data_IF_816617678488
#
_entry.id   IF_816617678488
#
_cell.length_a   1.000
_cell.length_b   1.000
_cell.length_c   1.000
_cell.angle_alpha   90.00
_cell.angle_beta   90.00
_cell.angle_gamma   90.00
#
_symmetry.space_group_name_H-M   'P 1'
#
loop_
_entity.id
_entity.type
_entity.pdbx_description
1 polymer ?
#
# COMPACT_ATOMS: atom_id res chain seq x y z
N UNK A 1 11.08 -9.76 28.63
CA UNK A 1 9.73 -10.43 28.69
C UNK A 1 10.31 -11.29 27.01
N UNK A 2 10.61 -12.53 27.17
CA UNK A 2 10.70 -13.12 26.16
C UNK A 2 9.08 -13.40 25.16
N UNK A 3 8.34 -13.09 24.19
CA UNK A 3 7.46 -13.88 24.06
C UNK A 3 7.74 -15.22 23.62
N UNK A 4 7.30 -16.37 24.54
CA UNK A 4 7.34 -17.44 23.50
C UNK A 4 6.00 -17.89 22.68
N UNK A 5 6.48 -18.53 21.60
CA UNK A 5 6.04 -18.60 20.34
C UNK A 5 5.40 -19.88 21.02
N UNK A 6 3.65 -19.80 21.21
CA UNK A 6 3.05 -20.85 21.91
C UNK A 6 2.52 -21.80 21.25
N UNK A 7 3.27 -23.00 20.91
CA UNK A 7 2.76 -24.44 20.62
C UNK A 7 1.88 -24.65 21.22
N UNK A 8 0.17 -24.34 20.93
CA UNK A 8 -0.81 -24.50 21.63
C UNK A 8 -2.27 -24.81 21.03
N UNK A 9 -2.18 -26.29 20.86
CA UNK A 9 -3.94 -26.41 20.17
C UNK A 9 -4.82 -25.59 20.83
N UNK A 10 -5.22 -24.93 19.35
CA UNK A 10 -6.87 -24.53 19.93
C UNK A 10 -7.73 -25.88 19.89
N UNK A 11 -7.95 -25.94 21.00
CA UNK A 11 -9.75 -27.10 20.73
C UNK A 11 -10.77 -26.79 20.48
N UNK A 12 -10.74 -25.73 19.77
CA UNK A 12 -12.37 -24.48 18.94
C UNK A 12 -11.51 -24.69 17.47
N UNK A 13 -10.63 -25.31 17.15
CA UNK A 13 -10.79 -25.42 15.38
C UNK A 13 -10.04 -24.51 14.39
N UNK A 14 -9.53 -23.42 14.95
CA UNK A 14 -9.12 -22.47 13.92
C UNK A 14 -7.62 -21.75 14.03
N UNK A 15 -7.39 -21.04 13.25
CA UNK A 15 -5.88 -20.56 13.15
C UNK A 15 -5.39 -19.91 14.35
N UNK A 16 -3.77 -20.21 14.61
CA UNK A 16 -3.62 -19.32 15.60
C UNK A 16 -3.42 -18.06 15.94
N UNK A 17 -3.68 -17.37 14.55
CA UNK A 17 -4.13 -15.86 13.64
C UNK A 17 -5.21 -14.89 13.42
N UNK A 18 -5.91 -14.59 14.01
CA UNK A 18 -7.68 -13.90 13.79
C UNK A 18 -7.12 -12.64 13.85
N UNK A 19 -7.95 -11.72 12.69
CA UNK A 19 -8.03 -9.68 12.86
C UNK A 19 -9.28 -9.55 12.41
N UNK A 20 -9.93 -8.26 13.39
CA UNK A 20 -10.99 -8.04 13.15
C UNK A 20 -10.68 -6.39 12.73
N UNK A 21 -10.94 -6.05 11.24
CA UNK A 21 -10.94 -5.21 10.68
C UNK A 21 -11.84 -4.67 10.60
N UNK A 22 -13.10 -4.46 11.07
CA UNK A 22 -14.35 -3.84 11.53
C UNK A 22 -14.23 -2.53 12.32
N UNK A 23 -14.70 -1.70 12.11
CA UNK A 23 -14.88 -0.47 13.02
C UNK A 23 -15.73 -1.03 14.27
N UNK A 24 -15.41 -0.52 15.90
CA UNK A 24 -16.63 -1.08 16.32
C UNK A 24 -17.73 -0.67 16.92
N UNK A 25 -18.22 0.22 15.64
CA UNK A 25 -20.12 0.78 15.38
C UNK A 25 -20.33 0.07 14.27
N UNK A 26 -19.47 -0.28 12.89
CA UNK A 26 -20.21 -0.91 11.69
C UNK A 26 -20.99 -2.04 11.58
N UNK A 27 -20.09 -3.11 12.95
CA UNK A 27 -21.05 -4.29 13.34
C UNK A 27 -20.66 -4.75 14.51
N UNK A 28 -21.66 -4.96 15.45
CA UNK A 28 -21.54 -5.38 16.70
C UNK A 28 -21.37 -7.26 16.46
N UNK A 29 -22.54 -7.58 15.68
CA UNK A 29 -22.17 -9.00 15.50
C UNK A 29 -21.32 -9.55 15.43
N UNK A 30 -20.17 -8.81 14.47
CA UNK A 30 -18.56 -9.24 14.13
C UNK A 30 -17.87 -9.12 15.48
N UNK A 31 -18.03 -8.05 16.18
CA UNK A 31 -17.32 -7.83 17.19
C UNK A 31 -17.93 -8.79 18.37
N UNK A 32 -18.95 -9.04 18.74
CA UNK A 32 -19.35 -9.76 19.12
C UNK A 32 -19.26 -11.67 18.85
N UNK A 33 -19.01 -11.89 17.99
CA UNK A 33 -18.97 -13.45 17.42
C UNK A 33 -17.13 -13.78 17.43
N UNK A 34 -16.71 -12.55 17.86
CA UNK A 34 -15.12 -12.97 17.87
C UNK A 34 -14.54 -12.14 18.70
N UNK A 35 -15.15 -10.99 19.34
CA UNK A 35 -14.68 -10.45 20.92
C UNK A 35 -13.57 -11.48 21.13
N UNK A 36 -14.02 -12.63 21.84
CA UNK A 36 -12.93 -13.85 22.95
C UNK A 36 -12.03 -14.36 21.90
N UNK A 37 -11.60 -13.92 20.72
CA UNK A 37 -10.70 -14.41 19.70
C UNK A 37 -9.30 -13.34 19.02
N UNK A 38 -9.78 -12.21 19.29
CA UNK A 38 -9.01 -11.26 18.64
C UNK A 38 -8.81 -10.08 19.08
N UNK A 39 -7.87 -9.21 18.54
CA UNK A 39 -7.69 -7.72 19.42
C UNK A 39 -8.52 -6.77 18.20
N UNK A 40 -9.33 -6.12 18.03
CA UNK A 40 -9.52 -4.93 17.23
C UNK A 40 -8.93 -4.50 16.69
N UNK A 41 -8.34 -4.55 15.08
CA UNK A 41 -7.73 -3.24 14.75
C UNK A 41 -8.27 -1.84 14.97
N UNK A 42 -7.52 -0.99 15.46
CA UNK A 42 -8.46 0.25 15.46
C UNK A 42 -8.23 1.20 14.14
N UNK A 43 -9.24 0.65 13.10
CA UNK A 43 -9.01 1.69 12.22
C UNK A 43 -9.31 3.39 12.41
N UNK A 44 -8.74 3.99 12.96
CA UNK A 44 -8.60 5.54 13.55
C UNK A 44 -8.05 6.42 11.61
N UNK A 45 -9.24 6.46 11.14
CA UNK A 45 -8.92 7.39 9.90
C UNK A 45 -8.24 8.76 10.11
N UNK A 46 -8.45 9.39 11.76
CA UNK A 46 -8.44 11.03 11.86
C UNK A 46 -6.97 10.80 12.73
N UNK A 47 -6.62 9.77 13.28
CA UNK A 47 -5.03 10.18 13.94
C UNK A 47 -4.00 9.58 12.95
N UNK A 48 -2.96 10.98 13.20
CA UNK A 48 -1.84 10.78 12.40
C UNK A 48 -1.05 9.94 12.70
N UNK A 49 -1.45 8.84 13.19
CA UNK A 49 -0.65 7.34 13.82
C UNK A 49 -1.10 6.22 12.73
N UNK A 50 -0.05 5.87 12.24
CA UNK A 50 -0.85 4.50 11.25
C UNK A 50 -0.94 3.17 11.99
N UNK A 51 -2.17 3.12 12.63
CA UNK A 51 -2.49 1.79 13.03
C UNK A 51 -2.94 0.88 11.83
N UNK A 52 -1.60 0.01 11.53
CA UNK A 52 -1.78 -1.02 10.31
C UNK A 52 -2.40 -2.50 10.95
N UNK A 53 -3.33 -3.09 10.77
CA UNK A 53 -4.05 -4.47 11.24
C UNK A 53 -2.86 -5.62 11.28
N UNK A 54 -2.10 -5.41 10.00
CA UNK A 54 -1.06 -6.55 10.34
C UNK A 54 0.19 -5.96 10.90
N UNK A 55 0.63 -4.96 11.84
CA UNK A 55 1.64 -4.05 12.01
C UNK A 55 2.33 -5.54 13.06
N UNK A 56 1.66 -6.05 14.43
CA UNK A 56 2.36 -7.26 15.25
C UNK A 56 2.57 -8.14 14.52
N UNK A 57 1.83 -8.91 13.52
CA UNK A 57 2.49 -9.79 12.63
C UNK A 57 3.90 -9.24 11.54
N UNK A 58 3.93 -8.48 11.27
CA UNK A 58 4.90 -7.60 10.45
C UNK A 58 6.12 -7.74 11.37
N UNK A 59 5.85 -6.99 12.72
CA UNK A 59 7.25 -6.99 13.54
C UNK A 59 7.70 -8.31 13.89
N UNK A 60 7.08 -9.73 14.13
CA UNK A 60 6.78 -11.29 14.66
C UNK A 60 7.87 -11.62 13.41
N UNK A 61 7.33 -11.51 12.02
CA UNK A 61 7.85 -11.88 10.88
C UNK A 61 9.31 -11.32 10.83
N UNK A 62 9.27 -9.82 11.04
CA UNK A 62 10.43 -9.17 10.95
C UNK A 62 11.37 -9.62 11.85
N UNK A 63 11.26 -10.03 13.25
CA UNK A 63 12.05 -10.10 13.94
C UNK A 63 12.47 -11.98 13.91
N UNK A 64 11.51 -12.76 13.39
CA UNK A 64 11.67 -14.38 12.68
C UNK A 64 12.76 -14.29 11.59
N UNK A 65 12.61 -13.42 10.61
CA UNK A 65 13.51 -13.39 9.21
C UNK A 65 14.73 -12.94 9.53
N UNK A 66 15.07 -12.13 10.89
CA UNK A 66 16.27 -11.70 11.38
C UNK A 66 17.25 -12.93 12.03
N UNK A 67 16.54 -13.23 12.65
CA UNK A 67 16.77 -14.43 14.02
C UNK A 67 17.71 -15.78 13.05
N UNK A 68 16.18 -16.02 11.99
CA UNK A 68 16.30 -17.61 11.22
C UNK A 68 16.96 -17.57 10.00
N UNK A 69 16.88 -16.28 9.13
CA UNK A 69 16.73 -16.08 7.48
C UNK A 69 15.96 -16.59 6.91
N UNK A 70 14.97 -17.49 7.52
CA UNK A 70 13.84 -18.16 6.45
C UNK A 70 13.13 -17.31 5.87
N UNK A 71 12.56 -17.56 5.22
CA UNK A 71 11.53 -16.96 4.61
C UNK A 71 10.25 -16.65 5.35
N UNK A 72 9.44 -15.58 5.64
CA UNK A 72 7.95 -15.70 5.50
C UNK A 72 7.12 -15.24 5.23
N UNK A 73 6.46 -16.41 5.13
CA UNK A 73 4.83 -16.64 4.06
C UNK A 73 3.46 -16.25 4.82
N UNK A 74 2.77 -15.09 4.33
CA UNK A 74 1.41 -14.71 4.96
C UNK A 74 0.44 -15.02 4.24
N UNK A 75 -0.62 -15.83 4.80
CA UNK A 75 -1.80 -16.22 4.39
C UNK A 75 -2.59 -15.75 5.06
N UNK A 76 -3.99 -14.94 4.01
CA UNK A 76 -4.75 -14.27 4.36
C UNK A 76 -5.61 -14.85 3.78
N UNK A 77 -7.01 -14.97 4.16
CA UNK A 77 -8.54 -15.52 4.39
C UNK A 77 -9.62 -15.38 5.13
N UNK A 78 -10.60 -15.56 4.60
CA UNK A 78 -12.09 -14.85 5.36
C UNK A 78 -12.61 -16.30 5.89
N UNK A 79 -13.55 -16.25 6.67
CA UNK A 79 -14.45 -17.21 7.17
C UNK A 79 -14.66 -18.29 6.17
N UNK A 80 -14.18 -19.05 5.85
CA UNK A 80 -14.73 -21.00 5.48
C UNK A 80 -13.52 -21.19 4.56
N UNK A 81 -12.63 -22.24 5.02
CA UNK A 81 -11.80 -22.91 4.40
C UNK A 81 -12.36 -23.41 2.95
N UNK A 82 -12.02 -22.51 2.16
CA UNK A 82 -11.31 -23.58 0.48
C UNK A 82 -9.88 -23.76 1.17
N UNK A 83 -9.57 -23.86 2.06
CA UNK A 83 -8.46 -24.36 2.50
C UNK A 83 -8.95 -25.74 2.69
N UNK A 84 -8.64 -26.82 2.13
CA UNK A 84 -9.07 -28.15 2.40
C UNK A 84 -8.65 -28.68 4.11
N UNK A 85 -9.50 -29.10 4.62
CA UNK A 85 -9.10 -29.59 6.53
C UNK A 85 -7.85 -30.84 5.85
N UNK A 86 -7.62 -30.67 5.05
CA UNK A 86 -6.22 -31.86 4.30
C UNK A 86 -4.99 -31.11 3.36
N UNK A 87 -5.35 -29.89 3.45
CA UNK A 87 -3.69 -29.15 3.49
C UNK A 87 -3.01 -29.42 3.94
N UNK A 88 -2.30 -30.57 4.51
CA UNK A 88 -1.69 -30.36 5.12
C UNK A 88 -0.11 -29.80 5.27
N UNK A 89 -0.98 -28.37 5.67
CA UNK A 89 0.64 -27.27 5.26
C UNK A 89 1.76 -27.93 6.23
N UNK A 90 2.84 -28.00 5.04
CA UNK A 90 4.01 -28.24 5.57
C UNK A 90 4.46 -27.94 7.14
N UNK A 91 4.26 -28.77 8.30
CA UNK A 91 5.02 -28.92 9.77
C UNK A 91 5.82 -27.76 9.45
N UNK A 92 6.22 -26.78 10.32
CA UNK A 92 7.12 -25.65 10.03
C UNK A 92 8.55 -26.09 10.21
N UNK A 93 8.94 -27.67 11.11
CA UNK A 93 10.07 -27.62 11.08
C UNK A 93 10.67 -28.55 9.56
N UNK A 94 9.80 -28.89 8.34
CA UNK A 94 10.02 -29.27 7.21
C UNK A 94 10.64 -28.25 6.05
N UNK A 95 9.67 -26.89 6.23
CA UNK A 95 9.09 -26.25 5.36
C UNK A 95 10.58 -25.56 4.87
N UNK A 96 10.99 -24.51 3.54
CA UNK A 96 12.05 -23.87 3.55
C UNK A 96 11.68 -22.85 4.44
N UNK A 97 10.45 -22.19 4.66
CA UNK A 97 9.86 -20.73 4.69
C UNK A 97 8.68 -21.15 6.06
N UNK A 98 8.50 -20.00 7.04
CA UNK A 98 7.55 -20.57 7.74
C UNK A 98 6.51 -19.81 7.44
N UNK A 99 5.37 -20.45 7.46
CA UNK A 99 3.49 -20.28 6.59
C UNK A 99 2.84 -19.73 7.86
N UNK A 100 2.66 -18.21 7.67
CA UNK A 100 1.98 -17.42 8.88
C UNK A 100 -0.02 -17.65 7.98
N UNK A 101 -0.68 -18.59 8.60
CA UNK A 101 -2.07 -18.48 8.16
C UNK A 101 -2.90 -17.29 9.46
N UNK A 102 -3.88 -16.49 8.76
CA UNK A 102 -4.42 -15.67 9.44
C UNK A 102 -6.06 -15.20 9.21
N UNK A 103 -6.70 -15.27 9.79
CA UNK A 103 -7.81 -15.25 9.42
C UNK A 103 -8.87 -13.76 9.63
N UNK A 104 -9.10 -13.22 8.52
CA UNK A 104 -9.33 -11.94 8.32
C UNK A 104 -11.26 -12.02 8.32
N UNK A 105 -11.44 -10.98 9.34
CA UNK A 105 -13.41 -11.07 9.09
C UNK A 105 -14.29 -10.05 7.74
N UNK A 106 -13.77 -9.48 7.33
CA UNK A 106 -13.57 -8.53 6.06
C UNK A 106 -12.58 -8.22 5.28
N UNK A 107 -11.86 -9.66 4.50
CA UNK A 107 -10.52 -9.63 3.66
C UNK A 107 -10.26 -8.10 2.36
N UNK A 108 -11.68 -8.12 2.27
CA UNK A 108 -11.93 -6.86 1.36
C UNK A 108 -11.64 -5.14 1.68
N UNK A 109 -11.40 -5.38 3.27
CA UNK A 109 -10.67 -3.83 3.79
C UNK A 109 -9.19 -3.96 4.15
N UNK A 110 -8.69 -5.23 3.51
CA UNK A 110 -7.12 -5.11 3.49
C UNK A 110 -6.86 -4.69 1.88
N UNK A 111 -5.96 -3.49 1.80
CA UNK A 111 -5.86 -2.42 1.23
C UNK A 111 -4.52 -2.79 1.09
N UNK A 112 -4.13 -1.96 -0.21
CA UNK A 112 -2.74 -1.85 -0.59
C UNK A 112 -1.57 -1.12 0.28
N UNK A 113 -2.00 -0.32 1.31
CA UNK A 113 -1.04 -0.26 2.32
C UNK A 113 -1.03 -0.98 3.19
N UNK A 114 -1.53 -2.28 3.37
CA UNK A 114 -1.46 -3.07 4.58
C UNK A 114 -0.30 -3.94 4.00
N UNK A 115 -0.61 -4.38 2.77
CA UNK A 115 0.09 -5.60 2.02
C UNK A 115 1.17 -4.92 1.34
N UNK A 116 1.47 -3.54 1.14
CA UNK A 116 3.22 -3.15 0.75
C UNK A 116 3.64 -3.33 2.24
N UNK A 117 3.39 -2.79 3.57
CA UNK A 117 3.73 -2.78 4.56
C UNK A 117 4.22 -4.06 4.95
N UNK A 118 3.44 -5.10 4.75
CA UNK A 118 3.42 -6.90 5.30
C UNK A 118 5.04 -6.95 4.88
N UNK A 119 4.91 -6.62 3.21
CA UNK A 119 6.16 -7.05 2.17
C UNK A 119 7.45 -6.44 2.34
N UNK A 120 6.98 -4.75 2.61
CA UNK A 120 8.47 -4.31 3.33
C UNK A 120 9.17 -4.98 4.78
N UNK A 121 8.49 -5.13 5.53
CA UNK A 121 8.32 -5.71 6.61
C UNK A 121 9.06 -6.85 7.05
N UNK A 122 8.71 -7.73 6.31
CA UNK A 122 8.88 -9.14 6.48
C UNK A 122 8.32 -10.17 5.75
N UNK A 123 7.61 -10.02 5.33
CA UNK A 123 6.96 -11.17 4.66
C UNK A 123 7.51 -11.21 3.40
N UNK A 124 7.67 -12.18 2.50
CA UNK A 124 8.54 -12.57 1.13
C UNK A 124 7.26 -12.74 0.04
N UNK A 125 6.41 -13.36 0.58
CA UNK A 125 5.48 -13.53 -0.11
C UNK A 125 4.24 -13.38 0.65
N UNK A 126 2.56 -12.66 0.28
CA UNK A 126 1.28 -12.82 0.75
C UNK A 126 0.52 -13.66 -0.23
N UNK A 127 -0.03 -14.87 0.03
CA UNK A 127 -1.15 -15.11 -0.18
C UNK A 127 -2.16 -14.70 -0.02
N UNK A 128 -3.41 -14.61 -0.80
CA UNK A 128 -4.45 -13.56 -0.20
C UNK A 128 -6.12 -14.28 -1.13
N UNK A 129 -6.93 -14.46 -0.21
CA UNK A 129 -7.49 -15.50 -0.93
C UNK A 129 -8.73 -14.19 -1.51
N UNK A 130 -8.97 -14.30 -2.76
CA UNK A 130 -10.11 -13.98 -3.63
C UNK A 130 -11.23 -13.61 -3.10
N UNK A 131 -11.70 -12.47 -2.49
CA UNK A 131 -12.67 -11.74 -2.13
C UNK A 131 -14.59 -12.59 -2.93
N UNK A 132 -15.24 -13.11 -2.06
CA UNK A 132 -16.84 -13.77 -2.27
C UNK A 132 -17.92 -12.04 -2.89
N UNK A 133 -18.44 -12.33 -3.84
CA UNK A 133 -19.11 -11.56 -4.09
C UNK A 133 -18.33 -10.40 -5.11
N UNK A 134 -19.20 -10.13 -6.25
CA UNK A 134 -18.54 -9.30 -6.90
C UNK A 134 -17.83 -8.03 -6.87
N UNK A 135 -18.84 -7.16 -6.07
CA UNK A 135 -18.14 -6.03 -5.36
C UNK A 135 -16.84 -5.88 -4.40
N UNK A 136 -16.89 -7.19 -3.43
CA UNK A 136 -15.82 -7.18 -3.06
C UNK A 136 -14.50 -7.57 -3.34
N UNK A 137 -14.49 -8.26 -5.00
CA UNK A 137 -13.62 -8.80 -5.69
C UNK A 137 -13.14 -7.46 -6.26
N UNK A 138 -13.90 -6.58 -7.14
CA UNK A 138 -13.86 -5.90 -8.01
C UNK A 138 -12.69 -4.89 -7.04
N UNK A 139 -13.10 -4.69 -5.93
CA UNK A 139 -12.60 -3.91 -4.36
C UNK A 139 -10.81 -4.18 -4.70
N UNK A 140 -11.14 -5.41 -4.40
CA UNK A 140 -9.91 -6.20 -4.11
C UNK A 140 -8.73 -6.35 -5.54
N UNK A 141 -9.33 -6.41 -6.33
CA UNK A 141 -8.81 -6.20 -7.67
C UNK A 141 -7.91 -4.81 -7.93
N UNK A 142 -8.53 -3.78 -7.56
CA UNK A 142 -8.41 -2.37 -7.47
C UNK A 142 -6.97 -2.03 -6.91
N UNK A 143 -7.47 -2.60 -5.50
CA UNK A 143 -6.45 -3.01 -4.24
C UNK A 143 -4.98 -3.84 -4.36
N UNK A 144 -5.02 -4.77 -5.08
CA UNK A 144 -4.07 -5.78 -5.65
C UNK A 144 -3.28 -5.43 -6.60
N UNK A 145 -4.12 -4.79 -7.43
CA UNK A 145 -3.45 -3.97 -8.79
C UNK A 145 -2.41 -3.07 -8.38
N UNK A 146 -2.69 -1.80 -7.42
CA UNK A 146 -2.32 -0.55 -6.88
C UNK A 146 -0.64 -1.45 -6.08
N UNK A 147 -1.24 -2.27 -5.24
CA UNK A 147 0.17 -3.10 -5.21
C UNK A 147 1.08 -3.85 -5.77
N UNK A 148 1.03 -3.62 -6.95
CA UNK A 148 1.23 -4.83 -7.94
C UNK A 148 2.31 -3.63 -8.63
N UNK A 149 1.79 -2.72 -9.07
CA UNK A 149 2.64 -1.41 -9.45
C UNK A 149 3.35 -0.77 -8.16
N UNK A 150 3.27 -1.10 -7.12
CA UNK A 150 4.16 -0.05 -6.45
C UNK A 150 4.84 -1.56 -5.25
N UNK A 151 5.63 -2.19 -6.39
CA UNK A 151 6.60 -3.36 -5.74
C UNK A 151 6.09 -4.63 -4.98
N UNK A 152 4.83 -4.49 -5.27
CA UNK A 152 4.47 -6.30 -4.48
C UNK A 152 4.47 -7.38 -5.69
N UNK A 153 4.82 -7.29 -7.17
CA UNK A 153 4.15 -7.66 -8.16
C UNK A 153 4.97 -9.08 -7.66
N UNK A 154 4.35 -10.38 -8.15
CA UNK A 154 4.97 -11.65 -7.92
C UNK A 154 5.15 -12.23 -6.77
N UNK A 155 5.02 -10.80 -5.61
CA UNK A 155 4.77 -11.26 -4.11
C UNK A 155 3.45 -11.21 -3.77
N UNK A 156 2.84 -10.56 -4.25
CA UNK A 156 1.01 -10.46 -3.97
C UNK A 156 0.33 -11.58 -4.46
N UNK A 157 -0.32 -12.64 -4.48
CA UNK A 157 -0.43 -14.20 -5.10
C UNK A 157 -2.45 -14.14 -4.76
N UNK A 158 -3.52 -13.75 -5.89
CA UNK A 158 -4.71 -14.33 -5.55
C UNK A 158 -4.70 -15.96 -5.31
N UNK A 159 -5.50 -16.60 -4.93
CA UNK A 159 -5.97 -17.72 -4.47
C UNK A 159 -7.89 -18.01 -5.02
N UNK A 160 -8.18 -18.80 -5.20
CA UNK A 160 -9.22 -18.99 -5.07
C UNK A 160 -9.60 -20.37 -4.30
N UNK A 161 -8.88 -21.25 -4.72
CA UNK A 161 -9.04 -22.67 -3.86
C UNK A 161 -7.73 -23.54 -2.95
N UNK A 162 -7.94 -23.88 -2.18
CA UNK A 162 -6.38 -24.88 -1.82
C UNK A 162 -6.09 -25.76 -2.51
N UNK A 163 -5.84 -26.47 -3.56
CA UNK A 163 -5.11 -26.73 -4.70
C UNK A 163 -4.28 -25.70 -5.38
N UNK A 164 -4.86 -24.94 -5.55
CA UNK A 164 -4.25 -23.66 -6.46
C UNK A 164 -3.05 -23.39 -4.89
N UNK A 165 -3.57 -22.78 -3.96
CA UNK A 165 -2.46 -22.32 -2.60
C UNK A 165 -1.34 -23.53 -2.31
N UNK A 166 -1.79 -25.04 -2.47
CA UNK A 166 -1.38 -25.78 -1.91
C UNK A 166 0.55 -25.91 -2.97
N UNK A 167 0.07 -25.48 -4.53
CA UNK A 167 1.23 -25.55 -5.80
C UNK A 167 1.51 -24.57 -5.44
N UNK A 168 1.65 -23.50 -5.16
CA UNK A 168 2.13 -22.15 -4.99
C UNK A 168 3.25 -22.13 -3.64
N UNK A 169 2.84 -22.69 -2.65
CA UNK A 169 3.22 -22.95 -1.42
C UNK A 169 4.62 -23.98 -1.97
N UNK A 170 4.31 -24.77 -2.90
CA UNK A 170 5.15 -26.10 -3.09
C UNK A 170 6.51 -25.10 -4.21
N UNK A 171 6.36 -23.94 -4.53
CA UNK A 171 7.32 -23.17 -5.95
C UNK A 171 8.30 -22.83 -5.40
N UNK A 172 9.01 -22.87 -3.75
CA UNK A 172 9.41 -22.14 -3.21
C UNK A 172 9.86 -20.91 -3.49
N UNK A 173 10.57 -20.35 -2.41
CA UNK A 173 10.64 -18.54 -2.00
C UNK A 173 12.02 -18.31 -1.59
N UNK A 174 12.63 -17.62 -2.08
CA UNK A 174 13.89 -16.64 -1.35
C UNK A 174 13.30 -15.88 -0.45
N UNK A 175 14.04 -15.68 0.68
CA UNK A 175 14.23 -14.77 1.78
C UNK A 175 14.42 -13.12 1.17
N UNK A 176 13.75 -12.24 0.95
CA UNK A 176 14.06 -10.57 0.33
C UNK A 176 14.85 -9.61 1.69
N UNK A 177 15.14 -8.57 1.44
CA UNK A 177 15.42 -7.94 2.45
C UNK A 177 13.81 -7.02 3.11
N UNK A 178 14.56 -6.82 4.42
CA UNK A 178 13.15 -6.39 5.09
C UNK A 178 14.22 -5.29 5.88
N UNK A 179 12.77 -4.53 5.95
CA UNK A 179 12.91 -3.14 6.83
C UNK A 179 12.55 -3.03 8.03
N UNK A 180 13.24 -2.34 9.29
CA UNK A 180 11.75 -2.26 10.02
C UNK A 180 10.04 -2.10 10.27
N UNK A 181 9.49 -2.27 11.11
CA UNK A 181 7.77 -1.86 10.46
C UNK A 181 7.87 -0.66 10.94
N UNK A 182 8.72 0.00 12.51
CA UNK A 182 8.65 1.30 12.87
C UNK A 182 9.08 2.38 11.77
N UNK A 183 9.81 2.13 11.47
CA UNK A 183 10.38 3.08 9.79
C UNK A 183 9.55 3.40 9.08
N UNK A 184 8.73 2.24 8.72
CA UNK A 184 7.48 2.43 7.82
C UNK A 184 6.14 2.82 7.87
N UNK A 185 6.12 2.74 9.42
CA UNK A 185 4.51 2.97 9.98
C UNK A 185 4.81 4.70 10.11
N UNK A 186 4.84 5.60 9.43
CA UNK A 186 5.13 7.07 8.80
C UNK A 186 3.55 7.57 8.64
N UNK A 187 3.45 8.63 9.45
CA UNK A 187 2.22 9.49 9.70
C UNK A 187 0.76 8.80 9.32
N UNK A 188 0.55 8.72 7.68
CA UNK A 188 -1.11 8.27 7.62
C UNK A 188 -0.62 7.00 6.82
N UNK A 189 -2.18 6.21 6.52
CA UNK A 189 -1.81 4.73 5.52
C UNK A 189 -1.65 5.60 3.90
N UNK A 190 -1.42 6.50 3.97
CA UNK A 190 -0.89 6.54 2.50
C UNK A 190 0.37 7.51 2.59
N UNK A 191 1.15 8.05 3.34
CA UNK A 191 2.32 8.09 3.61
C UNK A 191 3.00 6.66 4.16
N UNK A 192 2.62 5.91 4.43
CA UNK A 192 3.04 4.43 5.12
C UNK A 192 3.25 3.60 3.57
N UNK A 193 1.77 3.51 2.92
CA UNK A 193 2.29 3.11 1.69
C UNK A 193 3.21 3.78 0.31
N UNK A 194 3.32 4.87 0.43
CA UNK A 194 4.99 5.66 -0.58
C UNK A 194 5.72 5.37 0.18
N UNK A 195 6.18 5.12 1.50
CA UNK A 195 7.19 4.78 2.20
C UNK A 195 7.97 3.20 1.73
N UNK A 196 6.63 2.43 1.81
CA UNK A 196 6.80 1.17 1.50
C UNK A 196 6.89 0.71 0.10
N UNK A 197 6.32 1.47 -0.50
CA UNK A 197 6.71 2.08 -2.12
C UNK A 197 8.22 2.10 -2.61
N UNK A 198 8.99 3.21 -1.96
CA UNK A 198 9.73 3.55 -1.66
C UNK A 198 11.00 2.44 -1.52
N UNK A 199 10.67 2.01 -0.44
CA UNK A 199 11.46 0.20 0.12
C UNK A 199 11.13 -0.98 -0.84
N UNK A 200 10.26 -1.22 -1.52
CA UNK A 200 10.28 -1.86 -2.64
C UNK A 200 10.34 -1.99 -3.95
N UNK A 201 10.42 -0.91 -4.42
CA UNK A 201 11.03 -0.75 -5.90
C UNK A 201 12.69 -0.15 -5.85
N UNK A 202 12.97 -0.52 -7.16
CA UNK A 202 14.38 0.55 -7.33
C UNK A 202 14.73 1.55 -7.04
N UNK A 203 15.58 2.29 -6.79
CA UNK A 203 16.11 3.84 -6.27
C UNK A 203 15.91 4.63 -7.39
N UNK A 204 16.28 4.29 -8.48
CA UNK A 204 15.87 5.22 -9.82
C UNK A 204 14.34 4.99 -9.79
N UNK A 205 13.14 4.60 -9.23
CA UNK A 205 12.05 4.61 -9.70
C UNK A 205 11.08 5.98 -8.87
N UNK A 206 11.36 7.12 -9.44
CA UNK A 206 11.67 8.16 -9.41
C UNK A 206 9.79 8.62 -9.36
N UNK A 207 9.08 9.08 -10.32
CA UNK A 207 7.51 8.81 -10.45
C UNK A 207 7.04 7.56 -11.24
N UNK A 208 6.33 6.55 -10.65
CA UNK A 208 5.57 5.26 -10.51
C UNK A 208 4.55 5.96 -11.51
N UNK A 209 4.35 5.60 -12.55
CA UNK A 209 2.89 5.34 -13.57
C UNK A 209 2.10 4.90 -13.05
N UNK A 210 0.29 5.10 -12.36
CA UNK A 210 -0.97 4.23 -11.71
C UNK A 210 -2.01 4.46 -12.60
N UNK A 211 -2.73 3.55 -12.55
CA UNK A 211 -4.00 3.16 -13.00
C UNK A 211 -4.94 4.12 -12.81
N UNK A 212 -6.10 4.38 -13.88
CA UNK A 212 -6.42 5.75 -14.13
C UNK A 212 -7.32 5.92 -12.87
N UNK A 213 -7.83 4.73 -11.72
CA UNK A 213 -8.68 5.19 -10.51
C UNK A 213 -7.85 5.39 -9.38
N UNK A 214 -6.48 5.48 -9.57
CA UNK A 214 -5.76 5.41 -8.42
C UNK A 214 -5.76 6.37 -7.31
N UNK A 215 -6.21 6.30 -6.33
CA UNK A 215 -6.28 7.77 -5.60
C UNK A 215 -5.32 8.35 -5.14
N UNK A 216 -3.77 8.17 -5.96
CA UNK A 216 -2.43 9.15 -6.05
C UNK A 216 -2.19 9.49 -7.48
N UNK A 217 -1.79 10.78 -7.19
CA UNK A 217 -1.17 11.61 -8.56
C UNK A 217 -0.56 13.00 -8.31
N UNK A 218 -0.69 13.51 -9.42
CA UNK A 218 -0.17 14.98 -9.56
C UNK A 218 -0.80 15.62 -10.18
N UNK A 219 -1.12 16.88 -9.62
CA UNK A 219 -1.97 18.31 -10.70
C UNK A 219 -0.87 18.91 -11.20
N UNK A 220 -1.16 18.92 -12.45
CA UNK A 220 -0.20 20.20 -13.17
C UNK A 220 -1.34 21.87 -13.92
N UNK A 221 -0.61 22.97 -14.08
CA UNK A 221 -1.31 23.58 -14.03
C UNK A 221 -0.68 24.78 -15.37
N UNK A 222 -1.34 24.59 -16.21
CA UNK A 222 -1.12 25.57 -17.32
C UNK A 222 -1.48 27.12 -16.90
N UNK A 223 -0.19 27.76 -16.90
CA UNK A 223 0.14 29.27 -16.58
C UNK A 223 -0.72 30.09 -17.42
N UNK A 224 -0.87 29.93 -18.62
CA UNK A 224 -1.18 30.99 -19.61
C UNK A 224 -2.91 30.95 -19.17
N UNK A 225 -3.58 29.99 -18.92
CA UNK A 225 -4.92 30.05 -18.56
C UNK A 225 -5.63 30.52 -16.89
N UNK A 226 -4.38 30.53 -16.22
CA UNK A 226 -4.64 30.49 -14.62
C UNK A 226 -4.77 32.23 -14.91
N UNK A 227 -6.06 32.74 -13.68
CA UNK A 227 -6.22 33.65 -13.61
C UNK A 227 -6.07 33.79 -12.14
N UNK A 228 -4.99 33.32 -11.47
CA UNK A 228 -5.63 33.01 -9.44
C UNK A 228 -6.63 33.44 -8.85
N UNK A 229 -7.48 32.93 -9.40
CA UNK A 229 -9.01 33.10 -8.73
C UNK A 229 -9.35 32.22 -7.50
N UNK A 230 -7.93 31.29 -6.96
CA UNK A 230 -8.31 30.52 -5.60
C UNK A 230 -9.62 29.51 -5.86
N UNK A 231 -10.18 29.17 -6.48
CA UNK A 231 -11.45 28.54 -6.23
C UNK A 231 -11.11 26.86 -5.98
N UNK A 232 -9.57 26.61 -6.19
CA UNK A 232 -9.11 25.50 -6.41
C UNK A 232 -8.42 25.28 -5.17
N UNK A 233 -8.14 26.47 -4.41
CA UNK A 233 -7.72 25.82 -2.75
C UNK A 233 -8.43 25.94 -1.92
N UNK A 234 -9.87 26.23 -2.49
CA UNK A 234 -11.06 26.81 -1.36
C UNK A 234 -11.60 25.45 -1.42
N UNK A 235 -11.65 24.90 -3.02
CA UNK A 235 -12.32 23.38 -2.55
C UNK A 235 -11.94 22.00 -2.15
N UNK A 236 -10.83 22.18 -2.32
CA UNK A 236 -9.71 21.18 -1.60
C UNK A 236 -9.61 20.56 -0.08
N UNK A 237 -10.03 19.28 -0.01
CA UNK A 237 -10.71 18.76 1.04
C UNK A 237 -9.36 18.31 1.97
N UNK A 238 -8.44 18.41 1.68
CA UNK A 238 -7.23 17.96 2.00
C UNK A 238 -6.03 18.84 1.81
N UNK A 239 -6.07 20.28 1.48
CA UNK A 239 -4.89 21.25 1.87
C UNK A 239 -4.35 20.98 0.70
N UNK A 240 -4.43 20.00 0.04
CA UNK A 240 -3.12 19.92 -0.86
C UNK A 240 -2.61 21.01 -2.23
N UNK A 241 -3.33 22.00 -2.23
CA UNK A 241 -3.32 23.28 -2.95
C UNK A 241 -3.46 24.30 -2.18
N UNK A 242 -2.50 25.02 -2.02
CA UNK A 242 -2.28 26.55 -1.19
C UNK A 242 -1.61 27.58 -1.98
N UNK A 243 -1.28 28.67 -1.66
CA UNK A 243 -1.26 30.31 -2.81
C UNK A 243 0.03 30.66 -1.70
N UNK A 244 1.44 30.83 -2.28
CA UNK A 244 2.86 31.35 -1.89
C UNK A 244 2.10 32.57 -1.16
N UNK A 245 2.77 33.10 -0.15
CA UNK A 245 2.76 34.28 1.21
C UNK A 245 2.38 35.73 0.36
N UNK A 246 2.95 35.72 -0.87
CA UNK A 246 2.76 36.80 -1.87
C UNK A 246 1.48 36.49 -2.77
N UNK A 247 0.81 35.60 -2.64
CA UNK A 247 -0.20 35.63 -3.71
C UNK A 247 0.29 35.15 -4.61
N UNK A 248 1.14 35.05 -5.06
CA UNK A 248 1.26 35.18 -6.86
C UNK A 248 1.32 33.80 -7.39
N UNK A 249 1.77 32.65 -6.52
CA UNK A 249 1.85 31.51 -7.06
C UNK A 249 1.54 30.03 -6.12
N UNK A 250 0.43 29.11 -7.27
CA UNK A 250 -0.11 28.10 -6.82
C UNK A 250 0.83 27.31 -6.41
N UNK A 251 0.89 26.76 -4.76
CA UNK A 251 1.42 25.92 -4.13
C UNK A 251 0.98 24.03 -4.04
N UNK A 252 1.54 23.14 -4.54
CA UNK A 252 0.94 21.73 -3.87
C UNK A 252 1.75 21.10 -3.83
N UNK A 253 1.25 19.85 -3.05
CA UNK A 253 1.76 18.99 -2.55
C UNK A 253 1.05 17.48 -2.63
N UNK A 254 2.17 16.78 -2.93
CA UNK A 254 1.39 15.58 -3.49
C UNK A 254 0.95 14.22 -3.10
N UNK A 255 1.94 14.55 -1.54
CA UNK A 255 1.44 13.71 -0.41
C UNK A 255 -0.05 13.44 0.02
N UNK A 256 -0.55 14.70 0.13
CA UNK A 256 -1.88 15.14 0.61
C UNK A 256 -3.26 15.01 -0.27
N UNK A 257 -2.71 14.83 -1.64
CA UNK A 257 -3.50 14.63 -3.03
C UNK A 257 -4.84 13.45 -3.25
N UNK A 258 -5.69 13.31 -2.58
CA UNK A 258 -6.56 12.64 -3.04
C UNK A 258 -7.28 11.99 -4.70
N UNK A 259 -6.64 13.19 -5.38
CA UNK A 259 -7.02 12.55 -6.95
C UNK A 259 -8.68 12.71 -6.93
N UNK A 260 -9.48 13.66 -6.28
CA UNK A 260 -11.02 13.94 -6.44
C UNK A 260 -11.21 14.91 -7.18
N UNK A 261 -10.20 15.06 -8.07
CA UNK A 261 -10.57 15.79 -9.17
C UNK A 261 -11.81 16.98 -9.14
N UNK A 262 -12.01 17.57 -7.83
CA UNK A 262 -12.76 18.68 -7.71
C UNK A 262 -12.12 19.94 -7.80
N UNK A 263 -10.76 19.73 -7.40
CA UNK A 263 -9.97 21.48 -8.28
C UNK A 263 -10.08 21.80 -9.29
N UNK A 264 -10.06 20.30 -10.78
CA UNK A 264 -10.62 20.61 -11.60
C UNK A 264 -11.56 21.02 -12.48
N UNK A 265 -12.58 20.41 -11.23
CA UNK A 265 -13.69 20.61 -12.01
C UNK A 265 -14.37 21.77 -11.34
N UNK A 266 -13.93 22.79 -10.71
CA UNK A 266 -13.99 24.16 -10.43
C UNK A 266 -13.17 25.15 -11.14
N UNK A 267 -12.47 24.91 -11.67
CA UNK A 267 -11.58 25.65 -12.39
C UNK A 267 -12.29 26.20 -13.76
N UNK A 268 -12.55 27.57 -13.18
CA UNK A 268 -13.75 28.32 -14.71
C UNK A 268 -12.61 28.20 -15.48
N UNK A 269 -11.63 28.16 -15.88
CA UNK A 269 -10.34 28.60 -17.21
C UNK A 269 -10.21 27.31 -17.45
N UNK A 270 -10.26 25.72 -16.27
CA UNK A 270 -10.04 24.69 -17.21
C UNK A 270 -8.25 24.84 -17.27
N UNK A 271 -7.66 24.97 -16.44
CA UNK A 271 -6.28 25.24 -16.23
C UNK A 271 -5.46 23.80 -15.63
N UNK A 272 -6.46 23.06 -15.45
CA UNK A 272 -5.69 22.33 -14.28
C UNK A 272 -5.92 21.04 -14.56
N UNK A 273 -4.92 20.19 -14.65
CA UNK A 273 -4.99 18.57 -15.28
C UNK A 273 -4.55 17.83 -14.25
N UNK A 274 -4.98 16.57 -14.05
CA UNK A 274 -4.46 15.80 -13.31
C UNK A 274 -3.89 13.99 -13.77
N UNK A 275 -2.74 13.82 -13.17
CA UNK A 275 -2.46 12.81 -13.86
C UNK A 275 -1.90 11.48 -12.43
N UNK A 276 -2.45 10.32 -12.84
CA UNK A 276 -2.72 8.91 -12.09
C UNK A 276 -0.83 8.94 -12.23
N UNK A 277 -0.37 8.81 -10.48
CA UNK A 277 1.14 8.39 -10.43
C UNK A 277 1.61 8.52 -8.94
N UNK A 278 2.76 8.48 -8.72
CA UNK A 278 3.34 8.74 -7.56
C UNK A 278 4.52 8.98 -7.07
N UNK A 279 5.22 9.96 -6.89
CA UNK A 279 6.71 10.27 -6.52
C UNK A 279 6.87 9.49 -5.48
N UNK A 280 8.16 8.84 -5.20
CA UNK A 280 8.36 8.59 -4.18
C UNK A 280 9.66 9.24 -3.66
N UNK A 281 9.83 10.42 -4.21
CA UNK A 281 11.04 11.33 -3.83
C UNK A 281 10.44 12.03 -2.76
N UNK A 282 11.78 12.56 -2.12
CA UNK A 282 11.09 13.57 -1.14
C UNK A 282 10.28 14.88 -1.72
N UNK A 283 10.42 15.24 -2.90
CA UNK A 283 9.28 16.71 -3.11
C UNK A 283 8.20 16.01 -3.19
N UNK A 284 7.51 14.87 -3.12
CA UNK A 284 5.92 14.63 -3.17
C UNK A 284 5.71 15.24 -1.98
N UNK A 285 6.63 15.48 -0.41
CA UNK A 285 5.95 15.93 0.83
C UNK A 285 6.44 17.37 1.28
N UNK A 286 7.15 17.87 0.39
CA UNK A 286 7.17 19.24 0.04
C UNK A 286 6.51 20.48 -0.35
N UNK A 287 5.95 21.27 -0.41
CA UNK A 287 5.24 22.70 -1.12
C UNK A 287 6.26 22.79 -1.90
N UNK A 288 5.15 22.56 -3.65
CA UNK A 288 6.68 23.02 -4.83
C UNK A 288 5.41 23.34 -5.79
N UNK A 289 5.63 24.90 -6.38
CA UNK A 289 4.51 25.50 -6.70
C UNK A 289 4.76 25.20 -8.65
N UNK A 290 3.46 25.05 -8.67
CA UNK A 290 2.40 24.65 -10.31
C UNK A 290 2.78 26.17 -11.00
N UNK A 291 3.45 26.20 -12.27
CA UNK A 291 3.64 27.09 -13.08
C UNK A 291 4.46 28.07 -12.89
N UNK A 292 5.57 28.41 -12.19
CA UNK A 292 6.36 29.26 -12.09
C UNK A 292 7.26 29.20 -13.53
N UNK A 293 7.51 30.32 -14.25
CA UNK A 293 8.55 30.69 -14.79
C UNK A 293 9.29 30.88 -13.88
N UNK A 294 10.75 30.10 -13.93
CA UNK A 294 11.96 30.24 -12.89
C UNK A 294 12.14 31.99 -13.59
N UNK A 295 11.83 32.98 -12.12
CA UNK A 295 12.62 34.06 -11.83
C UNK A 295 13.56 33.68 -11.05
N UNK A 296 14.97 33.89 -11.55
CA UNK A 296 15.84 33.57 -10.39
C UNK A 296 15.85 34.01 -9.05
N UNK A 297 16.26 32.91 -8.67
CA UNK A 297 17.06 33.58 -6.94
C UNK A 297 17.77 32.50 -7.06
N UNK A 298 18.82 32.95 -7.78
CA UNK A 298 20.36 32.16 -7.66
C UNK A 298 20.72 31.32 -6.21
N UNK A 299 21.34 30.50 -6.60
CA UNK A 299 22.23 29.89 -5.93
C UNK A 299 23.08 28.40 -7.06
N UNK A 300 23.77 29.14 -8.10
CA UNK A 300 24.07 28.05 -8.72
C UNK A 300 24.86 26.42 -8.00
N UNK A 301 24.11 25.23 -8.89
CA UNK A 301 25.10 24.36 -8.99
C UNK A 301 24.74 23.64 -10.80
N UNK A 302 24.99 23.58 -11.62
CA UNK A 302 24.86 23.06 -13.11
C UNK A 302 25.47 21.69 -12.64
N UNK A 303 24.18 20.38 -13.23
CA UNK A 303 24.37 19.55 -13.63
C UNK A 303 23.51 18.67 -15.21
N UNK A 304 24.16 19.39 -16.27
CA UNK A 304 23.23 18.88 -17.50
C UNK A 304 22.73 17.96 -17.57
N UNK A 305 21.66 17.74 -17.82
CA UNK A 305 21.06 16.77 -18.59
C UNK A 305 21.28 16.46 -20.18
N UNK A 306 21.73 15.71 -20.39
CA UNK A 306 22.33 15.44 -22.25
C UNK A 306 20.60 14.90 -23.06
N UNK A 307 20.52 14.80 -24.07
CA UNK A 307 19.40 14.69 -24.84
C UNK A 307 19.01 13.47 -25.09
N UNK A 308 17.65 13.28 -25.05
CA UNK A 308 16.84 12.02 -25.08
C UNK A 308 17.68 10.93 -26.52
N UNK A 309 18.30 9.92 -25.83
CA UNK A 309 18.35 8.50 -27.05
C UNK A 309 17.09 8.08 -27.40
N UNK A 310 16.79 8.16 -28.44
CA UNK A 310 15.45 7.61 -28.74
C UNK A 310 16.11 5.80 -28.58
N UNK A 311 14.64 5.46 -28.17
CA UNK A 311 14.34 4.08 -28.11
C UNK A 311 14.10 3.60 -29.18
N UNK A 312 14.40 2.12 -29.64
CA UNK A 312 14.63 2.07 -31.63
C UNK A 312 13.21 1.01 -31.20
N UNK A 313 12.42 1.55 -31.49
CA UNK A 313 11.17 -0.20 -32.15
C UNK A 313 11.95 -1.59 -32.19
N UNK A 314 11.87 -2.22 -32.21
CA UNK A 314 11.37 -3.84 -32.90
C UNK A 314 11.85 -4.73 -31.55
N UNK A 315 10.15 -6.00 -31.38
CA UNK A 315 10.50 -7.26 -30.55
C UNK A 315 9.53 -7.37 -31.55
N UNK A 316 10.12 -8.83 -31.89
CA UNK A 316 9.43 -10.02 -32.68
C UNK A 316 9.12 -10.60 -31.95
N UNK A 317 7.35 -11.15 -32.18
CA UNK A 317 6.59 -12.32 -31.65
C UNK A 317 7.32 -13.75 -31.56
N UNK A 318 7.01 -14.48 -29.96
CA UNK A 318 6.63 -15.60 -30.28
C UNK A 318 6.62 -15.38 -28.32
#
# INVERSE_FOLDING_TARGET
MHADILEGQTADGYPPHYICVCRRTETPSCNARHAPRGRPALLDVASRSCELPLMALCRAAHQRKHETGRAQVLILYELEPVVPAAVDLPRPAEAAADLIPVLVCCLQKIGHADLLHALACGFDVIHLQSCNGAAGLAQQEREVELAHVLGGLGRILLFGDGGTLARRLEAGIFPFASVSPDVLAVGSRRDTARACAAALLPAEAGNIALPEQAPYGAVSLDAARCTHCSSCVWVCPSDALSLTENGGALSFVESLCFQCGLCVSICPQRALHMAPGMDLSAAAVLPHLLGGAAEDCGTAAAAEAGPAGALPADLPPV
#
